data_IF_907023132539
#
_entry.id   IF_907023132539
#
_cell.length_a   1.000
_cell.length_b   1.000
_cell.length_c   1.000
_cell.angle_alpha   90.00
_cell.angle_beta   90.00
_cell.angle_gamma   90.00
#
_symmetry.space_group_name_H-M   'P 1'
#
loop_
_entity.id
_entity.type
_entity.pdbx_description
1 polymer ?
#
# COMPACT_ATOMS: atom_id res chain seq x y z
N UNK A 1 -55.23 3.31 6.16
CA UNK A 1 -55.02 1.77 5.36
C UNK A 1 -53.54 3.13 4.30
N UNK A 2 -54.03 4.63 3.59
CA UNK A 2 -52.38 4.89 3.30
C UNK A 2 -51.71 5.37 3.80
N UNK A 3 -51.49 5.68 5.40
CA UNK A 3 -50.33 6.51 6.01
C UNK A 3 -49.19 5.44 6.23
N UNK A 4 -49.74 4.04 6.21
CA UNK A 4 -48.79 2.98 6.69
C UNK A 4 -48.02 2.34 5.13
N UNK A 5 -48.85 2.78 4.08
CA UNK A 5 -48.22 2.22 2.70
C UNK A 5 -47.16 3.33 2.12
N UNK A 6 -47.69 4.92 2.50
CA UNK A 6 -46.52 5.51 2.60
C UNK A 6 -45.00 5.16 2.98
N UNK A 7 -44.80 4.99 4.48
CA UNK A 7 -43.66 4.29 5.05
C UNK A 7 -43.42 2.92 4.66
N UNK A 8 -43.73 2.29 3.83
CA UNK A 8 -43.55 0.50 3.03
C UNK A 8 -42.67 0.97 2.22
N UNK A 9 -43.27 2.32 1.04
CA UNK A 9 -42.65 2.94 -0.18
C UNK A 9 -41.36 3.59 0.46
N UNK A 10 -41.37 4.20 1.67
CA UNK A 10 -39.83 4.69 1.91
C UNK A 10 -38.75 3.81 2.56
N UNK A 11 -39.39 2.77 2.68
CA UNK A 11 -38.40 1.26 3.04
C UNK A 11 -37.91 0.96 2.08
N UNK A 12 -38.33 0.91 0.83
CA UNK A 12 -37.88 0.34 -0.64
C UNK A 12 -37.26 0.83 -0.74
N UNK A 13 -37.09 2.28 -0.79
CA UNK A 13 -36.19 3.07 -1.59
C UNK A 13 -34.47 2.96 -1.18
N UNK A 14 -34.71 2.83 0.17
CA UNK A 14 -33.38 3.26 0.67
C UNK A 14 -32.01 1.68 0.76
N UNK A 15 -31.96 0.62 -0.07
CA UNK A 15 -30.93 -0.32 0.12
C UNK A 15 -29.66 0.03 -1.20
N UNK A 16 -29.74 1.23 -2.03
CA UNK A 16 -28.77 1.57 -3.15
C UNK A 16 -27.62 2.45 -2.30
N UNK A 17 -27.02 2.94 -0.67
CA UNK A 17 -26.29 3.69 -0.55
C UNK A 17 -24.80 2.82 0.36
N UNK A 18 -25.16 1.61 0.01
CA UNK A 18 -23.59 1.10 0.69
C UNK A 18 -23.05 -0.09 -0.04
N UNK A 19 -22.87 0.55 -1.26
CA UNK A 19 -21.90 0.05 -2.33
C UNK A 19 -20.64 1.28 -1.94
N UNK A 20 -20.28 1.29 -0.88
CA UNK A 20 -18.46 1.66 -0.66
C UNK A 20 -17.92 0.86 -2.26
N UNK A 21 -17.44 1.84 -2.87
CA UNK A 21 -16.31 1.94 -4.38
C UNK A 21 -15.56 1.44 -3.26
N UNK A 22 -15.21 0.35 -3.74
CA UNK A 22 -13.76 -0.76 -3.45
C UNK A 22 -13.34 -0.02 -4.73
N UNK A 23 -12.36 1.09 -4.86
CA UNK A 23 -11.34 1.22 -5.62
C UNK A 23 -10.75 -0.10 -6.21
N UNK A 24 -11.21 -0.45 -7.56
CA UNK A 24 -10.45 -1.56 -8.26
C UNK A 24 -9.24 -1.02 -8.04
N UNK A 25 -7.97 -1.77 -7.72
CA UNK A 25 -6.81 -1.70 -7.81
C UNK A 25 -5.83 -1.20 -6.75
N UNK A 26 -4.90 -0.63 -6.98
CA UNK A 26 -3.84 0.31 -6.09
C UNK A 26 -2.99 1.06 -6.36
N UNK A 27 -2.42 2.04 -5.48
CA UNK A 27 -1.52 2.96 -5.72
C UNK A 27 -0.69 3.15 -4.37
N UNK A 28 0.69 3.36 -4.80
CA UNK A 28 1.33 3.16 -3.71
C UNK A 28 2.38 4.21 -4.06
N UNK A 29 2.23 5.53 -2.93
CA UNK A 29 3.06 6.75 -3.44
C UNK A 29 4.63 6.56 -2.96
N UNK A 30 5.74 6.45 -3.61
CA UNK A 30 6.96 5.76 -2.91
C UNK A 30 8.17 7.01 -2.86
N UNK A 31 8.78 7.81 -1.84
CA UNK A 31 9.66 8.41 -2.08
C UNK A 31 10.98 7.87 -0.79
N UNK A 32 11.69 7.74 -1.80
CA UNK A 32 13.43 7.60 -1.05
C UNK A 32 14.35 8.42 -1.33
N UNK A 33 14.11 9.49 -0.50
CA UNK A 33 15.13 10.40 -0.32
C UNK A 33 16.50 10.28 -0.67
N UNK A 34 17.14 10.82 -1.49
CA UNK A 34 18.91 10.87 -2.00
C UNK A 34 18.76 9.29 -2.62
N UNK A 35 18.07 8.62 -3.45
CA UNK A 35 18.31 8.06 -4.30
C UNK A 35 17.24 8.38 -5.67
N UNK A 36 18.29 9.03 -6.74
CA UNK A 36 17.21 9.47 -7.48
C UNK A 36 18.14 8.93 -8.94
N UNK A 37 16.90 9.03 -10.09
CA UNK A 37 17.03 8.47 -11.43
C UNK A 37 17.73 6.67 -10.99
N UNK A 38 17.02 5.72 -10.81
CA UNK A 38 17.34 4.25 -9.42
C UNK A 38 16.18 3.01 -9.95
N UNK A 39 16.62 2.02 -10.05
CA UNK A 39 15.80 1.31 -9.95
C UNK A 39 15.49 0.61 -8.63
N UNK A 40 14.52 0.22 -7.89
CA UNK A 40 14.13 -0.35 -7.26
C UNK A 40 12.95 -1.42 -7.81
N UNK A 41 13.18 -2.48 -6.55
CA UNK A 41 12.36 -3.88 -7.11
C UNK A 41 11.26 -3.89 -5.78
N UNK A 42 9.63 -4.17 -6.64
CA UNK A 42 8.85 -4.57 -5.42
C UNK A 42 8.88 -5.83 -5.82
N UNK A 43 8.92 -7.09 -4.58
CA UNK A 43 9.46 -8.23 -4.43
C UNK A 43 8.28 -8.83 -3.31
N UNK A 44 7.74 -10.17 -3.54
CA UNK A 44 7.42 -10.95 -2.42
C UNK A 44 7.82 -12.35 -2.21
N UNK A 45 7.98 -12.99 -1.19
CA UNK A 45 7.69 -14.28 -0.60
C UNK A 45 6.66 -15.48 -1.78
N UNK A 46 7.34 -16.23 -2.40
CA UNK A 46 6.16 -17.79 -1.94
C UNK A 46 7.05 -18.85 -1.96
N UNK A 47 6.70 -19.43 -0.47
CA UNK A 47 7.54 -20.41 -0.33
C UNK A 47 8.73 -20.22 0.51
N UNK A 48 9.81 -20.88 -0.24
CA UNK A 48 11.48 -21.02 -0.04
C UNK A 48 11.85 -19.78 -1.07
N UNK A 49 11.14 -18.88 -2.01
CA UNK A 49 11.58 -18.31 -2.79
C UNK A 49 11.48 -16.62 -2.90
N UNK A 50 11.59 -15.89 -3.44
CA UNK A 50 11.93 -14.38 -3.83
C UNK A 50 11.20 -14.12 -5.39
N UNK A 51 9.79 -13.33 -5.64
CA UNK A 51 10.04 -13.07 -6.52
C UNK A 51 9.80 -11.58 -7.02
N UNK A 52 10.33 -11.32 -7.89
CA UNK A 52 9.61 -9.81 -8.54
C UNK A 52 8.67 -9.73 -8.87
N UNK A 53 7.62 -8.52 -7.94
CA UNK A 53 6.35 -8.31 -8.94
C UNK A 53 6.81 -7.55 -9.58
N UNK A 54 7.58 -6.05 -9.73
CA UNK A 54 7.62 -5.32 -10.55
C UNK A 54 8.77 -4.71 -10.71
N UNK A 55 9.81 -4.02 -11.44
CA UNK A 55 10.58 -2.92 -11.76
C UNK A 55 10.35 -1.07 -11.78
N UNK A 56 10.61 -0.87 -10.76
CA UNK A 56 10.06 0.51 -9.99
C UNK A 56 11.82 1.29 -10.35
N UNK A 57 10.81 2.68 -11.60
CA UNK A 57 11.94 3.53 -11.58
C UNK A 57 11.65 4.36 -10.77
N UNK A 58 12.85 5.17 -10.15
CA UNK A 58 12.59 6.42 -9.61
C UNK A 58 13.04 7.75 -10.07
N UNK A 59 12.42 8.64 -10.14
CA UNK A 59 12.72 10.11 -10.79
C UNK A 59 13.76 10.79 -10.29
N UNK A 60 14.40 11.44 -10.28
CA UNK A 60 15.25 12.90 -10.17
C UNK A 60 14.99 13.12 -8.92
N UNK A 61 13.95 12.80 -8.26
CA UNK A 61 14.00 13.35 -6.68
C UNK A 61 13.88 11.89 -5.45
N UNK A 62 13.80 11.00 -6.27
CA UNK A 62 13.78 9.96 -5.88
C UNK A 62 11.84 9.52 -5.10
N UNK A 63 11.14 9.83 -6.19
CA UNK A 63 9.67 9.91 -6.06
C UNK A 63 9.61 8.73 -7.38
N UNK A 64 8.09 8.11 -6.97
CA UNK A 64 7.39 7.41 -8.05
C UNK A 64 6.02 6.78 -7.48
N UNK A 65 5.37 6.24 -8.63
CA UNK A 65 3.68 6.40 -8.05
C UNK A 65 3.82 4.84 -9.15
N UNK A 66 3.33 4.06 -8.01
CA UNK A 66 3.31 2.28 -8.44
C UNK A 66 1.49 2.50 -8.32
N UNK A 67 1.23 1.91 -9.49
CA UNK A 67 -0.22 1.19 -9.63
C UNK A 67 -0.59 0.28 -10.15
N UNK A 68 -1.99 -0.24 -10.03
CA UNK A 68 -2.89 -1.09 -11.22
C UNK A 68 -4.02 -1.09 -10.69
N UNK A 69 -4.64 -1.74 -12.03
CA UNK A 69 -6.18 -1.61 -12.05
C UNK A 69 -6.48 -2.76 -11.21
N UNK A 70 -6.07 -3.64 -10.75
CA UNK A 70 -6.62 -4.86 -9.62
C UNK A 70 -5.70 -4.69 -8.54
N UNK A 71 -6.42 -5.25 -7.41
CA UNK A 71 -5.63 -5.01 -5.69
C UNK A 71 -4.86 -6.30 -5.93
N UNK A 72 -3.71 -5.81 -5.36
CA UNK A 72 -2.27 -6.95 -5.17
C UNK A 72 -2.73 -7.89 -4.23
N UNK A 73 -2.43 -9.10 -4.52
CA UNK A 73 -2.75 -10.26 -3.39
C UNK A 73 -2.15 -9.55 -2.04
N UNK A 74 -2.62 -9.80 -0.97
CA UNK A 74 -2.70 -9.51 0.33
C UNK A 74 -1.61 -10.55 0.62
N UNK A 75 -0.20 -10.00 1.78
CA UNK A 75 0.57 -10.74 2.35
C UNK A 75 1.97 -9.66 2.65
N UNK A 76 3.27 -10.10 2.43
CA UNK A 76 4.54 -9.33 2.93
C UNK A 76 5.23 -9.23 1.50
N UNK A 77 5.35 -7.94 1.55
CA UNK A 77 6.13 -7.46 0.27
C UNK A 77 7.17 -6.96 0.39
N UNK A 78 8.65 -6.91 -0.61
CA UNK A 78 9.67 -6.11 0.11
C UNK A 78 9.70 -4.88 -1.28
N UNK A 79 9.98 -3.63 -0.58
CA UNK A 79 11.05 -3.02 -1.71
C UNK A 79 12.59 -2.89 -1.54
N UNK A 80 12.95 -3.55 -2.59
CA UNK A 80 14.55 -4.13 -2.60
C UNK A 80 15.39 -2.78 -3.33
N UNK A 81 16.24 -2.15 -2.54
CA UNK A 81 16.98 -1.06 -3.05
C UNK A 81 18.28 -1.10 -3.49
N UNK A 82 19.14 -1.02 -4.50
CA UNK A 82 20.08 -1.14 -4.86
C UNK A 82 21.54 -1.09 -3.34
N UNK A 83 22.47 -2.07 -3.40
CA UNK A 83 22.92 -2.75 -2.67
C UNK A 83 22.58 -4.01 -2.47
N UNK A 84 20.84 -4.76 -2.54
CA UNK A 84 20.25 -5.69 -2.09
C UNK A 84 20.27 -5.64 -0.52
N UNK A 85 19.80 -4.31 0.13
CA UNK A 85 19.20 -3.92 0.81
C UNK A 85 17.63 -3.95 0.75
N UNK A 86 16.56 -4.17 1.77
CA UNK A 86 15.05 -4.23 1.31
C UNK A 86 14.54 -3.54 3.17
N UNK A 87 13.27 -3.21 2.82
CA UNK A 87 12.60 -2.88 4.07
C UNK A 87 11.29 -3.84 3.62
N UNK A 88 10.72 -4.52 4.26
CA UNK A 88 9.36 -4.88 4.19
C UNK A 88 7.72 -3.81 3.97
N UNK A 89 6.63 -4.43 3.58
CA UNK A 89 5.94 -3.77 3.21
C UNK A 89 4.25 -4.99 3.34
N UNK A 90 3.56 -4.39 4.63
CA UNK A 90 2.50 -5.36 4.44
C UNK A 90 1.35 -4.82 3.54
N UNK A 91 1.10 -5.89 2.34
CA UNK A 91 -0.13 -5.43 1.55
C UNK A 91 -1.52 -5.93 2.16
N UNK A 92 -1.73 -4.75 2.88
CA UNK A 92 -3.43 -5.11 3.28
C UNK A 92 -4.46 -5.07 2.52
N UNK A 93 -5.48 -4.97 3.15
CA UNK A 93 -6.81 -4.44 2.52
C UNK A 93 -6.61 -3.09 2.14
N UNK A 94 -5.64 -2.10 2.73
CA UNK A 94 -4.96 -0.94 2.42
C UNK A 94 -4.16 -0.66 1.11
N UNK A 95 -4.98 -0.47 -0.04
CA UNK A 95 -4.44 -0.88 -1.41
C UNK A 95 -3.91 0.61 -1.98
N UNK A 96 -3.90 1.93 -0.92
CA UNK A 96 -3.55 3.40 -1.39
C UNK A 96 -2.78 3.75 0.13
N UNK A 97 -1.69 3.72 -0.25
CA UNK A 97 -1.33 4.22 0.96
C UNK A 97 0.13 4.91 0.38
N UNK A 98 1.27 6.11 1.07
CA UNK A 98 2.22 6.65 1.07
C UNK A 98 3.44 5.95 1.50
N UNK A 99 4.76 5.66 1.55
CA UNK A 99 5.91 4.94 2.28
C UNK A 99 6.82 5.85 1.85
N UNK A 100 7.73 6.28 2.74
CA UNK A 100 9.14 7.51 2.32
C UNK A 100 9.59 6.98 3.32
N UNK A 101 11.33 6.96 3.10
CA UNK A 101 12.72 7.39 3.66
C UNK A 101 13.36 8.03 3.27
N UNK A 102 14.81 7.36 3.95
CA UNK A 102 15.92 8.49 3.18
C UNK A 102 16.58 6.75 2.72
N UNK A 103 17.25 7.06 1.35
CA UNK A 103 18.05 5.89 0.94
C UNK A 103 19.28 5.53 2.82
N UNK A 104 20.11 6.52 3.25
CA UNK A 104 21.06 6.20 3.74
C UNK A 104 20.69 5.32 5.15
N UNK A 105 19.65 5.75 5.39
CA UNK A 105 18.93 5.75 6.75
C UNK A 105 17.70 4.53 6.44
N UNK A 106 16.94 4.08 5.67
CA UNK A 106 16.10 3.57 5.34
C UNK A 106 14.96 2.98 6.48
N UNK A 107 16.07 2.34 7.36
CA UNK A 107 15.31 1.44 8.73
C UNK A 107 14.76 2.25 9.59
N UNK A 108 15.39 3.42 10.19
CA UNK A 108 14.73 4.37 11.05
C UNK A 108 13.74 5.45 10.55
N UNK A 109 14.21 5.77 9.10
CA UNK A 109 13.68 6.96 8.64
C UNK A 109 11.92 6.23 8.01
N UNK A 110 11.88 4.70 7.71
CA UNK A 110 10.75 4.41 7.13
C UNK A 110 9.48 5.25 7.62
N UNK A 111 8.53 5.46 6.94
CA UNK A 111 7.46 6.10 7.57
C UNK A 111 6.14 5.56 6.41
N UNK A 112 5.30 5.43 7.10
CA UNK A 112 3.64 5.02 6.07
C UNK A 112 2.74 6.08 6.50
N UNK A 113 1.92 6.36 5.79
CA UNK A 113 0.30 7.41 5.31
C UNK A 113 -0.38 6.85 4.79
N UNK A 114 -1.55 6.98 5.26
CA UNK A 114 -2.67 6.02 5.12
C UNK A 114 -2.26 4.15 5.05
N UNK A 115 -1.97 3.80 5.60
CA UNK A 115 -1.75 2.51 6.65
C UNK A 115 -0.86 2.40 7.84
N UNK A 116 -2.02 1.76 8.17
CA UNK A 116 -2.01 1.80 9.50
C UNK A 116 -1.08 0.82 10.67
N UNK A 117 -1.40 -0.29 9.57
CA UNK A 117 -0.86 -1.40 9.88
C UNK A 117 0.89 -1.44 9.41
N UNK A 118 1.04 -0.76 8.27
CA UNK A 118 2.44 -0.36 7.70
C UNK A 118 2.95 0.51 9.78
N UNK A 119 2.31 1.27 9.57
CA UNK A 119 2.84 2.25 10.92
C UNK A 119 3.16 0.97 11.71
N UNK A 120 2.33 0.72 12.22
CA UNK A 120 2.10 -0.45 13.72
C UNK A 120 3.18 -1.61 13.41
N UNK A 121 3.62 -2.29 12.24
CA UNK A 121 4.40 -3.11 11.88
C UNK A 121 6.23 -2.36 11.96
N UNK A 122 5.85 -1.78 11.10
CA UNK A 122 7.28 -1.13 11.09
C UNK A 122 8.02 -0.28 12.98
N UNK A 123 6.69 0.14 13.39
CA UNK A 123 6.74 0.21 14.79
C UNK A 123 7.96 -0.59 15.36
N UNK A 124 6.80 -2.27 15.50
CA UNK A 124 7.21 -3.29 16.00
C UNK A 124 8.66 -3.88 15.98
N UNK A 125 8.75 -3.61 14.45
CA UNK A 125 10.20 -4.04 13.67
C UNK A 125 11.40 -3.29 14.69
N UNK A 126 11.19 -1.96 14.54
CA UNK A 126 11.92 -1.10 15.26
C UNK A 126 12.59 -1.10 17.18
N UNK A 127 11.58 -2.08 17.40
CA UNK A 127 11.16 -1.89 18.86
C UNK A 127 12.18 -3.81 19.06
N UNK A 128 12.02 -4.40 18.63
CA UNK A 128 12.42 -5.90 18.46
C UNK A 128 13.16 -6.39 17.69
N UNK A 129 13.96 -5.63 16.09
CA UNK A 129 14.81 -6.39 15.17
C UNK A 129 16.29 -5.31 15.58
#
# INVERSE_FOLDING_TARGET
>A
MMRNLLLLIFILLYPNLIFSQLKPGYEINLTINGLRDSSVYLAYHLGDKQYIQDTIILDGNGKTVIKGDAALPQGIYMVVLPGRTYFEILMSSDQFFSVSCSFKDYFNTLKFEGSDENTAFVAYQKKWG
#
